data_IF_106289151340
#
_entry.id   IF_106289151340
#
_cell.length_a   1.000
_cell.length_b   1.000
_cell.length_c   1.000
_cell.angle_alpha   90.00
_cell.angle_beta   90.00
_cell.angle_gamma   90.00
#
_symmetry.space_group_name_H-M   'P 1'
#
loop_
_entity.id
_entity.type
_entity.pdbx_description
1 polymer ?
#
# COMPACT_ATOMS: atom_id res chain seq x y z
N UNK A 1 -6.65 18.55 -18.63
CA UNK A 1 -6.14 19.00 -17.20
C UNK A 1 -4.66 19.65 -17.28
N UNK A 2 -4.77 20.84 -16.65
CA UNK A 2 -3.06 21.56 -16.83
C UNK A 2 -2.57 20.51 -16.26
N UNK A 3 -1.29 20.00 -16.31
CA UNK A 3 -0.13 19.42 -15.50
C UNK A 3 0.75 19.87 -15.78
N UNK A 4 1.77 19.97 -14.96
CA UNK A 4 3.63 20.36 -15.14
C UNK A 4 4.48 19.38 -14.53
N UNK A 5 5.49 19.50 -15.15
CA UNK A 5 6.58 18.15 -14.82
C UNK A 5 7.30 19.77 -14.13
N UNK A 6 7.93 18.21 -12.82
CA UNK A 6 8.43 19.20 -11.67
C UNK A 6 10.20 18.71 -12.00
N UNK A 7 11.56 19.58 -11.76
CA UNK A 7 12.67 19.18 -12.17
C UNK A 7 12.86 18.10 -12.42
N UNK A 8 12.67 17.02 -10.87
CA UNK A 8 12.76 15.82 -10.58
C UNK A 8 12.03 14.58 -11.44
N UNK A 9 11.39 15.31 -12.87
CA UNK A 9 10.32 14.35 -13.23
C UNK A 9 8.88 13.64 -12.31
N UNK A 10 8.57 14.38 -11.45
CA UNK A 10 7.14 14.02 -11.05
C UNK A 10 6.09 15.00 -12.04
N UNK A 11 4.63 14.63 -11.58
CA UNK A 11 3.77 15.13 -12.35
C UNK A 11 3.17 15.62 -11.12
N UNK A 12 2.84 17.21 -11.35
CA UNK A 12 2.12 17.76 -10.33
C UNK A 12 0.49 18.16 -11.74
N UNK A 13 -0.52 17.87 -10.86
CA UNK A 13 -1.84 19.05 -11.01
C UNK A 13 -2.30 20.60 -11.09
N UNK A 14 -2.69 21.28 -11.43
CA UNK A 14 -2.79 22.82 -10.36
C UNK A 14 -3.02 23.20 -9.55
N UNK A 15 -3.19 21.97 -8.82
CA UNK A 15 -3.13 22.31 -7.06
C UNK A 15 -2.24 21.76 -6.35
N UNK A 16 -1.80 21.44 -7.44
CA UNK A 16 -0.10 20.59 -6.40
C UNK A 16 -0.40 19.35 -6.44
N UNK A 17 -1.37 18.91 -6.05
CA UNK A 17 -1.33 17.44 -6.41
C UNK A 17 -0.85 16.21 -6.75
N UNK A 18 0.40 15.54 -6.38
CA UNK A 18 0.90 14.52 -6.96
C UNK A 18 0.42 14.07 -7.88
N UNK A 19 0.28 13.70 -9.29
CA UNK A 19 -0.48 12.70 -10.40
C UNK A 19 0.46 11.48 -10.68
N UNK A 20 1.93 11.79 -10.61
CA UNK A 20 3.07 10.88 -10.68
C UNK A 20 4.36 11.05 -10.14
N UNK A 21 4.68 10.46 -9.55
CA UNK A 21 6.40 10.27 -8.82
C UNK A 21 7.13 9.99 -9.71
N UNK A 22 8.27 10.96 -10.02
CA UNK A 22 9.58 9.93 -10.10
C UNK A 22 9.81 9.47 -9.62
N UNK A 23 10.70 8.09 -9.77
CA UNK A 23 11.42 7.11 -9.08
C UNK A 23 12.47 7.77 -8.01
N UNK A 24 13.21 9.06 -8.34
CA UNK A 24 14.19 9.40 -7.04
C UNK A 24 13.10 10.10 -6.40
N UNK A 25 12.05 10.19 -6.50
CA UNK A 25 10.96 11.28 -5.58
C UNK A 25 9.98 10.41 -4.59
N UNK A 26 9.27 8.82 -5.12
CA UNK A 26 9.10 7.68 -4.44
C UNK A 26 10.37 7.37 -3.72
N UNK A 27 11.49 6.78 -3.95
CA UNK A 27 12.75 6.46 -2.97
C UNK A 27 13.01 7.29 -2.02
N UNK A 28 12.93 8.76 -1.84
CA UNK A 28 13.11 9.39 -1.01
C UNK A 28 12.51 9.84 -0.28
N UNK A 29 10.80 10.02 -1.18
CA UNK A 29 10.17 11.08 0.09
C UNK A 29 9.39 9.33 0.68
N UNK A 30 9.10 7.99 -0.16
CA UNK A 30 7.99 7.19 0.03
C UNK A 30 8.85 6.56 0.65
N UNK A 31 9.73 5.37 0.51
CA UNK A 31 10.79 4.44 0.48
C UNK A 31 11.25 4.69 1.61
N UNK A 32 12.49 5.43 1.87
CA UNK A 32 13.09 5.81 2.38
C UNK A 32 12.80 6.91 3.78
N UNK A 33 12.09 7.63 3.16
CA UNK A 33 11.53 9.16 4.11
C UNK A 33 9.91 8.80 4.95
N UNK A 34 9.75 9.32 5.72
CA UNK A 34 8.18 9.28 6.08
C UNK A 34 6.95 10.34 5.67
N UNK A 35 7.40 10.76 4.14
CA UNK A 35 5.91 11.53 3.68
C UNK A 35 4.49 10.36 3.95
N UNK A 36 3.65 10.51 3.41
CA UNK A 36 2.85 10.06 3.22
C UNK A 36 2.87 8.77 2.07
N UNK A 37 2.86 7.52 1.93
CA UNK A 37 3.12 6.61 1.01
C UNK A 37 2.44 7.08 -0.51
N UNK A 38 0.92 7.49 -0.10
CA UNK A 38 -0.18 7.74 -1.21
C UNK A 38 -0.08 9.15 -1.53
N UNK A 39 -0.07 10.88 -0.96
CA UNK A 39 0.19 12.10 -1.57
C UNK A 39 1.64 12.59 -1.53
N UNK A 40 2.50 11.68 -0.80
CA UNK A 40 3.45 12.62 -0.75
C UNK A 40 3.86 13.47 0.15
N UNK A 41 3.09 13.97 0.59
CA UNK A 41 2.65 14.83 2.19
C UNK A 41 3.91 14.17 2.98
N UNK A 42 4.53 15.52 3.37
CA UNK A 42 5.40 15.30 4.73
C UNK A 42 4.67 15.47 6.28
N UNK A 43 5.07 14.61 6.81
CA UNK A 43 4.45 14.66 8.59
C UNK A 43 4.51 16.33 8.91
N UNK A 44 4.86 17.14 8.73
CA UNK A 44 4.74 18.28 9.50
C UNK A 44 3.77 19.25 8.58
N UNK A 45 3.17 18.66 7.06
CA UNK A 45 2.54 19.48 6.66
C UNK A 45 1.40 19.11 6.23
N UNK A 46 0.78 17.65 7.36
CA UNK A 46 -0.59 17.32 7.49
C UNK A 46 -0.47 16.46 8.81
N UNK A 47 -1.94 16.34 8.73
CA UNK A 47 -2.18 15.34 10.10
C UNK A 47 -2.11 14.19 9.79
N UNK A 48 -0.85 13.21 10.17
CA UNK A 48 -1.22 11.62 10.24
C UNK A 48 -1.44 11.20 11.07
N UNK A 49 -2.35 9.99 11.00
CA UNK A 49 -2.90 8.66 11.61
C UNK A 49 -2.28 7.39 11.42
N UNK A 50 -1.37 7.37 10.18
CA UNK A 50 -0.61 6.22 9.69
C UNK A 50 -1.65 5.44 9.41
N UNK A 51 -1.32 4.22 8.35
CA UNK A 51 -2.10 3.12 7.78
C UNK A 51 -1.56 1.58 8.51
N UNK A 52 -2.64 0.95 8.75
CA UNK A 52 -2.73 -0.08 9.32
C UNK A 52 -1.81 -1.17 7.53
N UNK A 53 -0.90 -2.04 8.04
CA UNK A 53 -0.61 -2.78 6.70
C UNK A 53 -1.55 -3.98 6.39
N UNK A 54 -1.85 -4.45 7.51
CA UNK A 54 -3.23 -5.21 6.86
C UNK A 54 -4.30 -4.34 7.69
N UNK A 55 -5.50 -4.67 6.38
CA UNK A 55 -6.69 -3.80 6.69
C UNK A 55 -7.22 -3.66 8.30
N UNK A 56 -7.54 -2.68 9.11
CA UNK A 56 -8.32 -2.66 10.12
C UNK A 56 -9.88 -3.76 9.87
N UNK A 57 -10.42 -3.75 9.23
CA UNK A 57 -11.36 -4.63 9.53
C UNK A 57 -11.14 -6.00 9.02
N UNK A 58 -9.75 -6.86 8.72
CA UNK A 58 -9.06 -7.68 8.82
C UNK A 58 -8.90 -8.27 9.95
N UNK A 59 -8.33 -7.33 10.43
CA UNK A 59 -7.66 -7.37 11.79
C UNK A 59 -8.76 -7.89 12.79
N UNK A 60 -10.12 -6.78 12.95
CA UNK A 60 -11.04 -7.17 13.46
C UNK A 60 -11.80 -8.75 13.54
N UNK A 61 -12.00 -9.23 12.07
CA UNK A 61 -12.57 -10.10 12.07
C UNK A 61 -12.15 -11.40 12.09
N UNK A 62 -10.64 -11.27 12.37
CA UNK A 62 -9.61 -12.40 12.71
C UNK A 62 -8.94 -12.04 14.00
N UNK A 63 -9.21 -11.73 14.93
CA UNK A 63 -8.72 -11.11 16.04
C UNK A 63 -7.18 -10.93 16.00
N UNK A 64 -6.27 -10.24 15.14
CA UNK A 64 -5.19 -10.15 15.10
C UNK A 64 -4.22 -9.36 15.50
N UNK A 65 -5.29 -7.84 16.42
CA UNK A 65 -4.51 -6.74 16.79
C UNK A 65 -3.29 -7.25 17.60
N UNK A 66 -3.42 -7.94 18.70
CA UNK A 66 -2.73 -8.44 19.46
C UNK A 66 -1.92 -10.09 19.16
N UNK A 67 -2.19 -10.21 17.73
CA UNK A 67 -1.17 -11.81 17.23
C UNK A 67 0.37 -10.61 16.58
N UNK A 68 0.86 -11.68 16.96
CA UNK A 68 2.57 -11.56 15.51
C UNK A 68 2.43 -12.15 14.50
N UNK A 69 3.26 -10.89 13.40
CA UNK A 69 3.71 -11.96 12.69
C UNK A 69 4.95 -11.73 12.51
N UNK A 70 5.82 -12.81 11.89
CA UNK A 70 7.12 -13.18 11.64
C UNK A 70 7.42 -12.08 10.61
N UNK A 71 8.66 -11.71 11.01
CA UNK A 71 8.97 -10.73 9.85
C UNK A 71 10.50 -11.75 9.35
N UNK A 72 11.22 -11.26 8.33
CA UNK A 72 12.25 -12.13 7.28
C UNK A 72 13.46 -12.59 8.43
N UNK A 73 13.88 -11.67 9.45
CA UNK A 73 14.76 -11.71 10.35
C UNK A 73 14.84 -12.79 11.12
N UNK A 74 13.10 -13.50 11.86
CA UNK A 74 12.85 -14.20 12.64
C UNK A 74 12.24 -13.50 13.59
N UNK A 75 12.61 -12.24 13.57
CA UNK A 75 11.86 -11.54 14.59
C UNK A 75 10.23 -11.46 14.72
N UNK A 76 9.68 -11.02 15.37
CA UNK A 76 8.27 -10.91 15.54
C UNK A 76 7.42 -9.15 16.10
N UNK A 77 6.43 -8.62 15.28
CA UNK A 77 5.80 -7.65 15.59
C UNK A 77 4.30 -8.11 15.61
N UNK A 78 3.88 -7.23 16.57
CA UNK A 78 2.29 -7.22 17.06
C UNK A 78 1.56 -6.47 15.33
N UNK A 79 0.60 -6.97 14.98
CA UNK A 79 -0.17 -6.85 13.74
C UNK A 79 -0.53 -5.34 14.12
N UNK A 80 -1.57 -5.13 15.45
CA UNK A 80 -1.99 -3.44 15.71
C UNK A 80 -0.55 -2.53 15.23
N UNK A 81 0.41 -2.75 15.61
CA UNK A 81 1.55 -1.74 15.32
C UNK A 81 2.07 -1.83 13.98
N UNK A 82 1.67 -2.75 13.13
CA UNK A 82 2.40 -2.93 11.86
C UNK A 82 1.50 -1.97 10.80
N UNK A 83 1.88 -0.54 10.77
CA UNK A 83 1.58 0.89 10.27
C UNK A 83 2.47 1.49 9.76
N UNK A 84 2.40 2.02 8.44
CA UNK A 84 3.07 2.96 7.64
C UNK A 84 2.85 4.10 7.16
N UNK A 85 3.43 5.56 7.34
CA UNK A 85 3.21 6.61 7.50
C UNK A 85 2.04 7.24 6.44
N UNK A 86 0.91 7.42 6.95
CA UNK A 86 -0.13 7.87 5.93
C UNK A 86 -1.38 9.10 6.34
N UNK A 87 -1.00 10.12 5.82
CA UNK A 87 -1.67 11.21 6.40
C UNK A 87 -3.63 11.11 6.36
N UNK A 88 -4.51 11.57 7.48
CA UNK A 88 -5.73 11.24 7.71
C UNK A 88 -6.38 11.35 6.55
N UNK A 89 -6.31 11.99 5.64
CA UNK A 89 -7.28 12.29 4.53
C UNK A 89 -7.03 11.15 3.33
N UNK A 90 -5.54 10.81 2.89
CA UNK A 90 -5.48 9.56 2.30
C UNK A 90 -5.90 8.14 2.91
N UNK A 91 -5.62 8.02 3.89
CA UNK A 91 -5.79 6.76 4.64
C UNK A 91 -7.56 7.09 4.87
N UNK A 92 -8.38 8.43 4.72
CA UNK A 92 -9.88 8.21 4.65
C UNK A 92 -10.37 7.96 3.51
N UNK A 93 -9.59 8.69 2.44
CA UNK A 93 -10.03 8.11 0.84
C UNK A 93 -9.74 6.67 0.66
N UNK A 94 -9.07 6.21 1.31
CA UNK A 94 -8.34 5.09 0.54
C UNK A 94 -9.32 3.75 1.48
N UNK A 95 -10.01 4.04 2.71
CA UNK A 95 -11.05 3.48 3.37
C UNK A 95 -12.43 3.44 2.38
N UNK A 96 -12.89 4.66 1.86
CA UNK A 96 -14.24 5.09 1.16
C UNK A 96 -14.11 4.49 -0.13
N UNK A 97 -12.90 4.53 -1.24
CA UNK A 97 -12.92 4.40 -1.98
C UNK A 97 -12.22 2.47 -2.67
N UNK A 98 -11.95 1.75 -1.17
CA UNK A 98 -10.94 0.77 -1.61
C UNK A 98 -11.41 -0.06 -0.57
N UNK A 99 -11.44 -0.34 0.51
CA UNK A 99 -11.15 -1.25 1.59
C UNK A 99 -12.69 -1.48 2.10
N UNK A 100 -13.46 0.13 2.25
CA UNK A 100 -14.88 -0.61 2.28
C UNK A 100 -16.06 -1.02 1.41
N UNK A 101 -15.63 -1.01 0.41
CA UNK A 101 -16.04 -1.97 -0.93
C UNK A 101 -15.34 -3.08 -1.01
N UNK A 102 -14.40 -3.14 -0.67
CA UNK A 102 -13.96 -4.60 -0.82
C UNK A 102 -14.09 -5.85 0.52
N UNK A 103 -14.31 -5.05 1.78
CA UNK A 103 -14.86 -5.33 3.16
C UNK A 103 -16.54 -5.94 2.54
N UNK A 104 -16.86 -5.16 2.34
CA UNK A 104 -18.36 -6.10 2.08
C UNK A 104 -18.33 -6.79 0.90
N UNK A 105 -17.70 -7.12 -0.50
CA UNK A 105 -17.86 -8.02 -0.97
C UNK A 105 -17.09 -9.75 -0.51
N UNK A 106 -16.29 -9.09 0.10
CA UNK A 106 -15.68 -10.13 0.76
C UNK A 106 -16.38 -11.28 2.01
N UNK A 107 -16.90 -10.22 3.07
CA UNK A 107 -17.39 -10.85 3.98
C UNK A 107 -18.89 -11.39 3.25
N UNK A 108 -19.17 -10.65 2.24
CA UNK A 108 -20.43 -11.62 1.39
C UNK A 108 -20.15 -13.19 0.79
N UNK A 109 -18.91 -13.47 1.15
CA UNK A 109 -18.69 -15.06 0.54
C UNK A 109 -18.36 -14.85 -0.94
N UNK A 110 -17.52 -15.96 -1.21
CA UNK A 110 -16.81 -16.38 -2.54
C UNK A 110 -17.99 -16.21 -3.50
N UNK A 111 -18.94 -16.44 -3.74
CA UNK A 111 -20.29 -16.06 -4.80
C UNK A 111 -19.98 -14.58 -5.11
N UNK A 112 -20.09 -13.92 -4.27
CA UNK A 112 -20.07 -12.13 -4.35
C UNK A 112 -18.97 -11.76 -4.55
N UNK A 113 -17.36 -11.67 -4.17
CA UNK A 113 -16.30 -11.61 -5.12
C UNK A 113 -15.92 -12.48 -6.48
N UNK A 114 -16.64 -13.63 -6.60
CA UNK A 114 -17.04 -13.63 -8.45
C UNK A 114 -17.48 -13.11 -9.13
N UNK A 115 -19.13 -12.90 -8.92
CA UNK A 115 -19.98 -12.10 -9.40
C UNK A 115 -19.56 -10.49 -9.67
N UNK A 116 -18.82 -9.79 -8.58
CA UNK A 116 -17.75 -8.15 -8.39
C UNK A 116 -16.89 -8.49 -9.33
N UNK A 117 -15.93 -9.25 -9.59
CA UNK A 117 -15.20 -9.42 -10.38
C UNK A 117 -15.72 -9.92 -11.79
N UNK A 118 -16.70 -10.76 -12.36
CA UNK A 118 -17.29 -10.94 -13.18
C UNK A 118 -17.84 -9.54 -14.38
N UNK A 119 -18.82 -8.85 -13.02
CA UNK A 119 -19.01 -7.45 -13.30
C UNK A 119 -17.77 -6.54 -14.36
N UNK A 120 -16.76 -6.81 -13.77
CA UNK A 120 -15.44 -5.62 -14.41
C UNK A 120 -14.71 -4.74 -13.38
N UNK A 121 -15.32 -5.17 -11.79
CA UNK A 121 -14.77 -4.57 -10.57
C UNK A 121 -13.46 -5.56 -10.53
N UNK A 122 -12.87 -6.47 -10.86
CA UNK A 122 -11.50 -7.05 -11.08
C UNK A 122 -10.66 -6.54 -10.25
N UNK A 123 -10.28 -4.91 -10.76
CA UNK A 123 -9.00 -4.58 -10.98
C UNK A 123 -9.04 -3.88 -9.05
N UNK A 124 -10.37 -3.74 -8.58
CA UNK A 124 -10.07 -3.21 -7.02
C UNK A 124 -9.49 -4.42 -5.89
N UNK A 125 -9.62 -5.92 -6.89
CA UNK A 125 -8.84 -7.04 -6.22
C UNK A 125 -7.92 -6.83 -6.36
N UNK A 126 -6.71 -6.35 -7.67
CA UNK A 126 -5.76 -6.20 -7.74
C UNK A 126 -5.17 -4.99 -7.04
N UNK A 127 -6.04 -4.32 -7.07
CA UNK A 127 -5.31 -2.68 -5.84
C UNK A 127 -5.11 -2.81 -4.82
N UNK A 128 -6.11 -3.62 -4.01
CA UNK A 128 -6.17 -4.24 -2.35
C UNK A 128 -4.93 -5.09 -2.37
N UNK A 129 -4.65 -5.99 -2.55
CA UNK A 129 -3.40 -6.60 -2.13
C UNK A 129 -2.14 -6.20 -2.68
N UNK A 130 -2.19 -4.90 -3.84
CA UNK A 130 -1.39 -4.15 -4.00
C UNK A 130 -1.01 -2.89 -3.09
N UNK A 131 -1.85 -2.68 -2.49
CA UNK A 131 -1.52 -1.89 -1.38
C UNK A 131 -1.03 -2.78 -0.35
N UNK A 132 -1.59 -3.70 0.03
CA UNK A 132 -0.92 -4.55 1.36
C UNK A 132 0.49 -4.82 1.03
N UNK A 133 0.67 -5.00 -0.08
CA UNK A 133 2.06 -5.53 -0.42
C UNK A 133 3.05 -4.63 -0.69
N UNK A 134 2.96 -3.33 -1.11
CA UNK A 134 3.66 -2.41 -0.68
C UNK A 134 3.67 -1.84 0.71
N UNK A 135 2.57 -2.07 1.42
CA UNK A 135 2.82 -1.38 2.65
C UNK A 135 3.63 -2.89 3.16
N UNK A 136 4.19 -3.50 3.41
CA UNK A 136 4.56 -4.90 4.05
C UNK A 136 6.32 -4.13 3.18
N UNK A 137 6.75 -4.07 2.08
CA UNK A 137 7.70 -3.49 1.81
C UNK A 137 8.36 -2.30 2.49
N UNK A 138 7.24 -1.22 2.37
CA UNK A 138 7.74 0.35 3.23
C UNK A 138 7.52 -0.35 4.41
N UNK A 139 7.25 -1.29 5.54
CA UNK A 139 7.33 -1.21 6.46
C UNK A 139 7.99 -1.77 7.30
N UNK A 140 9.14 -2.66 6.02
CA UNK A 140 10.27 -3.77 6.35
C UNK A 140 11.53 -2.22 6.65
N UNK A 141 11.45 -1.40 6.43
CA UNK A 141 12.81 -0.25 6.63
C UNK A 141 12.56 0.03 8.36
N UNK A 142 11.98 -0.25 8.47
CA UNK A 142 11.42 -0.47 10.00
C UNK A 142 12.15 -0.99 11.38
N UNK A 143 12.70 -2.27 10.40
CA UNK A 143 13.11 -3.54 11.14
C UNK A 143 14.80 -3.89 11.22
N UNK A 144 15.90 -4.19 11.67
CA UNK A 144 16.86 -4.47 11.47
C UNK A 144 17.25 -5.64 10.73
N UNK A 145 18.19 -5.77 9.54
CA UNK A 145 18.27 -7.18 9.53
C UNK A 145 19.10 -8.40 10.56
N UNK A 146 19.72 -7.61 11.50
CA UNK A 146 20.52 -8.18 12.89
C UNK A 146 20.25 -7.78 13.76
N UNK A 147 19.42 -8.47 14.52
CA UNK A 147 18.79 -8.51 16.32
C UNK A 147 19.90 -7.89 16.64
N UNK A 148 21.60 -8.46 16.85
CA UNK A 148 22.60 -8.06 17.64
C UNK A 148 22.88 -6.41 17.04
N UNK A 149 22.76 -6.11 18.11
CA UNK A 149 23.15 -4.15 18.16
C UNK A 149 24.18 -4.09 17.43
N UNK A 150 25.19 -4.58 17.30
CA UNK A 150 27.10 -4.08 17.29
C UNK A 150 27.09 -4.55 16.12
N UNK A 151 26.38 -5.42 15.21
CA UNK A 151 26.34 -5.44 13.77
C UNK A 151 25.49 -3.84 12.96
N UNK A 152 26.16 -3.71 11.71
CA UNK A 152 25.62 -2.69 10.46
C UNK A 152 23.88 -2.34 11.33
N UNK A 153 23.73 -1.31 11.33
CA UNK A 153 22.03 -0.88 11.32
C UNK A 153 20.98 -1.08 9.85
N UNK A 154 21.91 -2.50 9.04
CA UNK A 154 21.17 -2.20 7.76
C UNK A 154 19.67 -3.05 8.07
N UNK A 155 18.55 -2.22 7.16
CA UNK A 155 17.33 -2.72 7.73
C UNK A 155 16.73 -3.53 6.32
N UNK A 156 15.50 -4.46 6.82
CA UNK A 156 15.42 -5.79 5.76
C UNK A 156 15.22 -4.98 4.43
N UNK A 157 14.36 -3.91 4.08
CA UNK A 157 14.41 -3.45 3.38
C UNK A 157 16.05 -2.89 2.47
N UNK A 158 16.79 -2.68 3.22
CA UNK A 158 18.39 -2.65 2.28
C UNK A 158 18.27 -3.61 1.06
N UNK A 159 17.88 -4.71 1.36
CA UNK A 159 17.82 -5.81 0.30
C UNK A 159 16.91 -5.86 -0.40
N UNK A 160 15.84 -4.75 -0.84
CA UNK A 160 14.91 -4.37 -2.08
C UNK A 160 15.71 -3.04 -3.09
N UNK A 161 14.99 -4.14 -4.43
CA UNK A 161 14.77 -2.68 -5.37
C UNK A 161 13.71 -2.06 -4.91
N UNK A 162 13.68 -0.70 -4.58
CA UNK A 162 12.48 0.28 -4.70
C UNK A 162 12.34 0.72 -5.53
N UNK A 163 13.28 0.91 -6.52
CA UNK A 163 12.97 1.28 -8.44
C UNK A 163 11.63 0.20 -8.95
N UNK A 164 11.88 -1.09 -8.52
CA UNK A 164 11.08 -2.33 -8.76
C UNK A 164 9.52 -2.05 -8.27
N UNK A 165 9.42 -1.56 -7.29
CA UNK A 165 7.80 -1.34 -6.53
C UNK A 165 7.46 0.15 -6.67
N UNK A 166 7.64 1.07 -7.57
CA UNK A 166 7.43 2.25 -8.31
C UNK A 166 6.22 1.91 -8.96
N UNK A 167 6.36 1.21 -10.42
CA UNK A 167 5.30 0.36 -10.47
C UNK A 167 4.30 -0.10 -9.74
N UNK A 168 4.70 -0.94 -8.63
CA UNK A 168 3.01 -1.29 -7.77
C UNK A 168 2.56 0.42 -7.39
N UNK A 169 3.60 0.94 -6.66
CA UNK A 169 3.02 2.42 -6.24
C UNK A 169 1.91 3.76 -7.28
N UNK A 170 2.39 3.52 -8.53
CA UNK A 170 1.66 4.15 -9.63
C UNK A 170 0.53 3.51 -9.77
N UNK A 171 0.45 2.14 -9.91
CA UNK A 171 -0.95 1.11 -9.74
C UNK A 171 -1.54 1.18 -9.02
N UNK A 172 -1.20 1.14 -7.61
CA UNK A 172 -2.23 1.09 -6.17
C UNK A 172 -2.75 2.43 -6.22
N UNK A 173 -1.92 3.47 -6.26
CA UNK A 173 -2.73 5.03 -6.63
C UNK A 173 -4.02 5.43 -7.45
N UNK A 174 -3.95 4.41 -8.42
CA UNK A 174 -5.04 5.19 -9.32
C UNK A 174 -6.43 5.55 -8.90
N UNK A 175 -6.90 5.05 -7.31
CA UNK A 175 -8.22 5.88 -6.98
C UNK A 175 -7.98 6.83 -6.17
N UNK A 176 -6.91 7.54 -6.54
CA UNK A 176 -6.41 9.34 -6.27
C UNK A 176 -6.47 9.80 -7.23
N UNK A 177 -6.30 9.65 -8.63
CA UNK A 177 -5.34 10.08 -9.56
C UNK A 177 -6.80 10.20 -10.66
N UNK A 178 -7.81 9.31 -10.36
CA UNK A 178 -8.47 9.16 -11.30
C UNK A 178 -8.21 8.42 -12.63
N UNK A 179 -7.58 8.00 -12.68
CA UNK A 179 -6.11 7.56 -13.87
C UNK A 179 -7.09 6.32 -13.95
N UNK A 180 -7.38 5.94 -15.66
CA UNK A 180 -8.15 4.71 -16.63
C UNK A 180 -6.26 4.06 -16.45
N UNK A 181 -6.51 2.93 -15.91
CA UNK A 181 -5.72 1.63 -15.63
C UNK A 181 -5.91 0.95 -16.93
N UNK A 182 -5.26 0.85 -17.85
CA UNK A 182 -5.33 0.12 -18.92
C UNK A 182 -5.29 -1.67 -18.53
N UNK A 183 -5.85 -2.41 -19.20
CA UNK A 183 -5.56 -4.26 -18.97
C UNK A 183 -4.87 -4.56 -19.02
N UNK A 184 -3.43 -4.06 -19.16
CA UNK A 184 -2.13 -4.75 -19.84
C UNK A 184 -1.20 -4.13 -18.71
N UNK A 185 -1.50 -2.98 -18.04
CA UNK A 185 -0.71 -2.69 -17.11
C UNK A 185 -0.75 -3.36 -15.63
N UNK A 186 -1.95 -4.06 -14.89
CA UNK A 186 -1.74 -4.86 -14.43
C UNK A 186 -1.62 -6.49 -14.34
N UNK A 187 -1.09 -7.57 -13.96
CA UNK A 187 -0.72 -8.77 -14.69
C UNK A 187 -1.80 -9.62 -14.12
N UNK A 188 -1.84 -11.22 -14.09
CA UNK A 188 -2.78 -11.81 -14.28
C UNK A 188 -3.67 -11.85 -12.91
N UNK A 189 -4.68 -11.74 -12.92
CA UNK A 189 -5.29 -12.20 -11.59
C UNK A 189 -6.22 -13.44 -11.96
N UNK A 190 -5.73 -14.28 -10.90
CA UNK A 190 -6.53 -15.62 -10.84
C UNK A 190 -7.30 -15.67 -9.35
N UNK A 191 -8.60 -15.87 -9.29
CA UNK A 191 -8.77 -16.31 -8.02
C UNK A 191 -9.36 -17.88 -8.26
N UNK A 192 -8.83 -18.69 -7.07
CA UNK A 192 -9.28 -20.04 -7.00
C UNK A 192 -9.93 -19.99 -5.79
N UNK A 193 -10.66 -20.82 -5.30
CA UNK A 193 -11.69 -21.49 -4.50
C UNK A 193 -11.17 -22.48 -4.01
N UNK A 194 -10.31 -22.49 -2.84
CA UNK A 194 -10.20 -23.68 -2.18
C UNK A 194 -10.91 -24.41 -1.19
N UNK A 195 -11.87 -25.38 -1.82
CA UNK A 195 -11.68 -26.66 -0.70
C UNK A 195 -11.14 -27.52 0.10
N UNK A 196 -10.75 -27.14 1.50
CA UNK A 196 -10.30 -27.66 2.28
C UNK A 196 -11.00 -28.90 2.82
N UNK A 197 -10.85 -29.95 2.06
CA UNK A 197 -11.26 -31.96 2.42
C UNK A 197 -10.69 -31.75 4.03
#
# INVERSE_FOLDING_TARGET
MAWHKTSDGSFLDHTGKVLFFSKDRFVNDICIGRCCFICGAEPASKVFNDEHVIPEWVLRKFNLFNRAITLPNGGTVKYGRFKVPCCQDCNSLMGRQIEDRISRVVNAGPEAVQKHIAEGNGLEFFVWPGLIFLKVYLKDREFRIHHDLRKPDDKIADLYDWQALHHMHCLVRCFVNGASLEKEVFGSLGIVSLSVV
#
